data_IF_615783157144
#
_entry.id   IF_615783157144
#
_cell.length_a   1.000
_cell.length_b   1.000
_cell.length_c   1.000
_cell.angle_alpha   90.00
_cell.angle_beta   90.00
_cell.angle_gamma   90.00
#
_symmetry.space_group_name_H-M   'P 1'
#
loop_
_entity.id
_entity.type
_entity.pdbx_description
1 polymer ?
#
# COMPACT_ATOMS: atom_id res chain seq x y z
N UNK A 1 35.60 2.39 24.44
CA UNK A 1 36.24 2.59 23.00
C UNK A 1 34.52 2.68 22.42
N UNK A 2 33.84 3.95 22.22
CA UNK A 2 32.75 4.47 20.98
C UNK A 2 32.68 4.05 19.80
N UNK A 3 32.15 2.78 19.51
CA UNK A 3 31.70 2.18 17.99
C UNK A 3 31.10 3.19 17.18
N UNK A 4 32.16 4.11 16.19
CA UNK A 4 31.61 4.87 15.92
C UNK A 4 30.62 4.03 14.48
N UNK A 5 29.07 4.44 15.12
CA UNK A 5 28.03 4.26 14.36
C UNK A 5 28.45 4.63 12.54
N UNK A 6 28.82 3.70 11.75
CA UNK A 6 28.59 4.12 10.28
C UNK A 6 27.44 4.82 9.69
N UNK A 7 26.98 6.11 9.88
CA UNK A 7 25.85 6.33 8.57
C UNK A 7 25.83 6.00 7.37
N UNK A 8 25.03 4.84 7.24
CA UNK A 8 24.60 4.02 6.02
C UNK A 8 23.97 5.02 4.90
N UNK A 9 25.13 5.55 4.35
CA UNK A 9 24.76 6.90 3.14
C UNK A 9 23.41 6.00 2.57
N UNK A 10 22.35 7.21 1.80
CA UNK A 10 21.32 6.85 1.41
C UNK A 10 21.10 6.17 0.66
N UNK A 11 20.78 4.89 0.26
CA UNK A 11 20.71 3.97 -0.98
C UNK A 11 20.71 4.90 -2.37
N UNK A 12 21.07 5.18 -3.05
CA UNK A 12 21.12 5.65 -4.56
C UNK A 12 19.55 4.85 -4.94
N UNK A 13 18.56 5.79 -5.44
CA UNK A 13 17.35 5.09 -5.89
C UNK A 13 17.60 4.22 -7.05
N UNK A 14 17.89 3.02 -6.74
CA UNK A 14 18.00 1.66 -7.52
C UNK A 14 16.54 1.61 -8.20
N UNK A 15 16.78 1.64 -10.19
CA UNK A 15 15.67 1.21 -10.27
C UNK A 15 14.79 0.42 -9.70
N UNK A 16 14.04 0.28 -9.91
CA UNK A 16 12.92 -0.67 -9.35
C UNK A 16 12.69 -1.52 -10.33
N UNK A 17 13.27 -2.39 -10.07
CA UNK A 17 13.18 -4.68 -11.08
C UNK A 17 11.98 -5.48 -10.02
N UNK A 18 11.23 -5.54 -10.74
CA UNK A 18 10.51 -6.91 -10.05
C UNK A 18 10.54 -8.13 -10.83
N UNK A 19 10.95 -8.94 -10.60
CA UNK A 19 11.27 -10.07 -10.99
C UNK A 19 12.55 -10.12 -12.15
N UNK A 20 13.44 -9.06 -12.29
CA UNK A 20 14.03 -8.57 -13.14
C UNK A 20 13.45 -7.37 -14.40
N UNK A 21 12.42 -7.58 -14.49
CA UNK A 21 11.23 -6.65 -14.91
C UNK A 21 11.50 -4.85 -14.47
N UNK A 22 11.34 -4.32 -15.67
CA UNK A 22 11.53 -2.89 -15.22
C UNK A 22 10.01 -2.06 -15.66
N UNK A 23 9.45 -1.33 -14.67
CA UNK A 23 8.45 -0.64 -14.77
C UNK A 23 7.51 -0.43 -15.93
N UNK A 24 8.33 0.22 -16.67
CA UNK A 24 8.17 0.09 -18.42
C UNK A 24 7.67 -1.38 -19.27
N UNK A 25 8.59 -2.56 -18.88
CA UNK A 25 8.22 -3.29 -19.01
C UNK A 25 6.89 -4.08 -18.39
N UNK A 26 6.97 -3.77 -17.24
CA UNK A 26 5.76 -4.62 -16.15
C UNK A 26 4.17 -3.92 -16.76
N UNK A 27 4.33 -2.45 -17.38
CA UNK A 27 3.25 -1.56 -17.90
C UNK A 27 2.64 -2.00 -19.73
N UNK A 28 3.79 -2.33 -20.08
CA UNK A 28 3.70 -3.01 -21.73
C UNK A 28 2.86 -4.80 -21.45
N UNK A 29 3.47 -5.50 -20.83
CA UNK A 29 2.94 -6.52 -20.51
C UNK A 29 1.45 -6.49 -20.74
N UNK A 30 0.88 -7.72 -20.98
CA UNK A 30 -0.67 -8.16 -21.04
C UNK A 30 -0.97 -8.78 -19.87
N UNK A 31 -2.52 -8.82 -19.30
CA UNK A 31 -2.44 -9.33 -18.04
C UNK A 31 -2.10 -11.34 -18.14
N UNK A 32 -2.23 -11.95 -18.96
CA UNK A 32 -1.67 -13.51 -19.32
C UNK A 32 -0.19 -13.68 -18.95
N UNK A 33 0.69 -12.88 -18.98
CA UNK A 33 2.00 -12.28 -18.68
C UNK A 33 2.58 -11.87 -17.68
N UNK A 34 1.53 -11.33 -16.80
CA UNK A 34 1.17 -10.51 -15.43
C UNK A 34 1.30 -11.88 -14.67
N UNK A 35 0.39 -13.01 -14.68
CA UNK A 35 -0.06 -13.92 -14.15
C UNK A 35 1.14 -14.76 -13.43
N UNK A 36 2.00 -15.21 -14.42
CA UNK A 36 3.14 -16.37 -13.86
C UNK A 36 3.80 -15.27 -12.73
N UNK A 37 4.13 -13.70 -12.77
CA UNK A 37 4.60 -13.23 -12.33
C UNK A 37 3.99 -12.40 -10.89
N UNK A 38 3.02 -12.91 -10.83
CA UNK A 38 1.98 -12.17 -9.19
C UNK A 38 2.22 -13.38 -8.59
N UNK A 39 1.81 -12.87 -6.81
CA UNK A 39 1.69 -13.99 -5.45
C UNK A 39 0.40 -14.12 -5.90
N UNK A 40 0.68 -15.72 -5.04
CA UNK A 40 -0.38 -16.58 -5.13
C UNK A 40 -1.98 -15.88 -5.33
N UNK A 41 -1.80 -14.66 -3.95
CA UNK A 41 -3.40 -14.44 -3.54
C UNK A 41 -3.81 -13.21 -4.75
N UNK A 42 -2.84 -12.48 -5.30
CA UNK A 42 -2.87 -11.58 -6.58
C UNK A 42 -3.49 -12.73 -7.94
N UNK A 43 -2.86 -13.72 -8.31
CA UNK A 43 -3.36 -14.48 -9.11
C UNK A 43 -4.42 -15.08 -8.74
N UNK A 44 -5.13 -15.25 -7.46
CA UNK A 44 -5.87 -16.31 -7.46
C UNK A 44 -7.38 -15.54 -7.33
N UNK A 45 -7.04 -14.03 -7.06
CA UNK A 45 -8.06 -12.93 -7.33
C UNK A 45 -8.50 -12.16 -8.36
N UNK A 46 -7.75 -11.89 -9.55
CA UNK A 46 -7.42 -12.36 -10.94
C UNK A 46 -7.66 -13.53 -11.69
N UNK A 47 -7.88 -14.72 -11.72
CA UNK A 47 -8.24 -15.92 -12.06
C UNK A 47 -9.47 -16.13 -11.69
N UNK A 48 -9.97 -15.40 -10.54
CA UNK A 48 -11.37 -15.68 -10.36
C UNK A 48 -12.30 -14.39 -10.55
N UNK A 49 -11.69 -13.20 -11.58
CA UNK A 49 -12.30 -11.95 -11.99
C UNK A 49 -12.52 -10.54 -10.76
N UNK A 50 -12.17 -9.65 -11.46
CA UNK A 50 -12.33 -8.74 -10.76
C UNK A 50 -14.19 -8.23 -10.47
N UNK A 51 -14.96 -7.93 -9.16
CA UNK A 51 -16.22 -7.25 -9.11
C UNK A 51 -16.31 -6.01 -10.03
N UNK A 52 -17.70 -6.01 -10.67
CA UNK A 52 -17.81 -4.75 -10.91
C UNK A 52 -17.69 -2.76 -10.44
N UNK A 53 -17.15 -3.06 -8.95
CA UNK A 53 -16.92 -2.25 -8.42
C UNK A 53 -15.57 -1.89 -8.79
N UNK A 54 -14.80 -2.86 -8.52
CA UNK A 54 -13.12 -2.72 -8.85
C UNK A 54 -12.91 -2.83 -10.25
N UNK A 55 -13.89 -2.63 -11.84
CA UNK A 55 -13.59 -2.48 -12.69
C UNK A 55 -13.85 -1.01 -13.33
N UNK A 56 -14.74 -0.34 -12.60
CA UNK A 56 -15.58 0.98 -11.70
C UNK A 56 -14.19 1.85 -11.68
N UNK A 57 -13.18 1.59 -10.53
CA UNK A 57 -12.50 1.95 -9.84
C UNK A 57 -11.00 2.01 -10.93
N UNK A 58 -10.90 0.91 -11.79
CA UNK A 58 -9.53 0.97 -13.06
C UNK A 58 -10.28 2.06 -13.98
N UNK A 59 -11.49 1.86 -14.69
CA UNK A 59 -11.67 2.55 -15.78
C UNK A 59 -11.39 4.05 -15.11
N UNK A 60 -12.28 4.64 -13.89
CA UNK A 60 -11.53 5.76 -13.36
C UNK A 60 -10.65 6.29 -12.87
N UNK A 61 -9.53 5.62 -12.63
CA UNK A 61 -7.87 5.24 -12.67
C UNK A 61 -7.78 5.44 -13.90
N UNK A 62 -8.02 4.76 -14.76
CA UNK A 62 -7.10 5.17 -16.13
C UNK A 62 -7.89 6.45 -16.73
N UNK A 63 -8.58 6.98 -16.54
CA UNK A 63 -9.55 8.54 -16.49
C UNK A 63 -8.87 9.59 -16.02
N UNK A 64 -7.68 9.54 -15.11
CA UNK A 64 -6.92 10.67 -14.42
C UNK A 64 -7.75 11.15 -13.39
N UNK A 65 -9.25 11.24 -12.75
CA UNK A 65 -9.88 11.35 -11.99
C UNK A 65 -9.29 11.74 -10.77
N UNK A 66 -9.47 12.37 -9.79
CA UNK A 66 -9.26 11.42 -8.74
C UNK A 66 -10.10 10.86 -7.84
N UNK A 67 -9.98 9.26 -7.55
CA UNK A 67 -10.58 8.43 -7.66
C UNK A 67 -11.26 8.39 -5.82
N UNK A 68 -11.88 8.71 -5.39
CA UNK A 68 -12.34 8.29 -4.34
C UNK A 68 -13.27 6.47 -4.07
N UNK A 69 -12.29 5.95 -3.41
CA UNK A 69 -12.74 4.53 -3.46
C UNK A 69 -12.93 3.94 -1.51
N UNK A 70 -13.93 2.85 -1.78
CA UNK A 70 -14.37 2.00 -0.28
C UNK A 70 -13.59 1.01 -0.66
N UNK A 71 -13.44 0.21 -1.85
CA UNK A 71 -12.89 -0.90 -2.41
C UNK A 71 -11.46 -1.07 -2.07
N UNK A 72 -11.25 -1.53 -0.57
CA UNK A 72 -9.62 -2.18 0.12
C UNK A 72 -9.00 -3.40 -0.71
N UNK A 73 -10.66 -4.26 -1.11
CA UNK A 73 -9.89 -5.31 -2.01
C UNK A 73 -9.36 -5.27 -3.34
N UNK A 74 -8.94 -4.61 -3.53
CA UNK A 74 -8.49 -4.19 -4.79
C UNK A 74 -6.99 -4.37 -4.91
N UNK A 75 -6.18 -4.91 -6.34
CA UNK A 75 -5.11 -5.49 -6.60
C UNK A 75 -4.15 -3.92 -7.12
N UNK A 76 -3.05 -3.51 -7.14
CA UNK A 76 -2.84 -2.47 -7.62
C UNK A 76 -1.71 -3.32 -8.67
N UNK A 77 -2.23 -2.76 -9.82
CA UNK A 77 -1.53 -3.28 -11.26
C UNK A 77 -0.49 -2.17 -11.55
N UNK A 78 0.31 -2.55 -12.82
CA UNK A 78 1.56 -1.80 -13.01
C UNK A 78 0.99 -0.68 -13.77
N UNK A 79 -0.15 -0.07 -14.51
CA UNK A 79 -0.96 0.48 -15.06
C UNK A 79 -1.06 1.69 -13.72
N UNK A 80 -1.13 1.41 -12.52
CA UNK A 80 -1.81 2.65 -11.58
C UNK A 80 -0.79 3.07 -11.12
N UNK A 81 0.53 2.61 -11.43
CA UNK A 81 1.95 3.77 -10.70
C UNK A 81 1.82 4.20 -10.57
N UNK A 82 1.95 5.56 -9.76
CA UNK A 82 2.15 6.86 -9.75
C UNK A 82 0.64 7.55 -9.84
N UNK A 83 -0.27 6.94 -10.24
CA UNK A 83 -1.53 7.54 -10.06
C UNK A 83 -2.08 7.99 -8.06
N UNK A 84 -2.64 9.08 -7.84
CA UNK A 84 -3.57 9.30 -6.62
C UNK A 84 -4.70 8.73 -6.68
N UNK A 85 -4.70 7.76 -5.49
CA UNK A 85 -6.00 7.17 -5.09
C UNK A 85 -6.29 7.82 -3.74
N UNK A 86 -7.79 8.06 -3.36
CA UNK A 86 -8.09 8.11 -2.24
C UNK A 86 -9.07 6.78 -1.37
N UNK A 87 -8.29 6.27 -0.44
CA UNK A 87 -8.77 4.74 -0.26
C UNK A 87 -9.37 5.06 1.00
N UNK A 88 -11.22 4.47 1.47
CA UNK A 88 -11.59 4.67 2.79
C UNK A 88 -11.34 3.76 3.87
N UNK A 89 -10.41 4.52 5.24
CA UNK A 89 -10.04 3.95 6.21
C UNK A 89 -11.13 3.54 6.83
N UNK A 90 -12.37 3.78 6.83
CA UNK A 90 -13.72 3.60 7.81
C UNK A 90 -14.56 4.96 8.23
N UNK A 91 -13.58 5.97 8.57
CA UNK A 91 -13.47 7.17 8.86
C UNK A 91 -13.49 8.04 7.67
N UNK A 92 -12.54 8.38 7.52
CA UNK A 92 -11.75 9.48 6.22
C UNK A 92 -11.50 8.86 4.96
N UNK A 93 -11.18 9.52 3.83
CA UNK A 93 -10.11 8.98 2.91
C UNK A 93 -8.87 9.22 3.05
N UNK A 94 -8.40 8.65 3.15
CA UNK A 94 -6.67 8.64 2.70
C UNK A 94 -6.34 8.70 1.79
N UNK A 95 -5.29 10.03 1.11
CA UNK A 95 -5.02 9.84 -0.66
C UNK A 95 -3.93 9.44 -0.05
N UNK A 96 -3.38 8.47 -1.07
CA UNK A 96 -2.29 7.68 -1.31
C UNK A 96 -2.04 7.99 -3.02
N UNK A 97 -0.27 8.28 -3.12
CA UNK A 97 0.36 7.94 -4.05
C UNK A 97 0.83 6.49 -4.57
N UNK A 98 0.05 6.27 -5.18
CA UNK A 98 0.93 4.45 -5.83
C UNK A 98 2.09 4.52 -5.69
N UNK A 99 3.41 3.94 -4.80
CA UNK A 99 4.40 3.90 -4.88
C UNK A 99 4.98 2.39 -5.84
N UNK A 100 6.00 2.24 -6.86
CA UNK A 100 6.27 1.05 -7.39
C UNK A 100 6.02 0.15 -7.00
N UNK A 101 6.82 0.10 -5.09
CA UNK A 101 7.32 -1.14 -4.99
C UNK A 101 5.99 -1.96 -4.03
N UNK A 102 4.61 -1.20 -4.12
CA UNK A 102 3.51 -1.58 -4.10
C UNK A 102 2.62 -2.11 -5.44
N UNK A 103 3.45 -2.60 -6.28
CA UNK A 103 2.70 -3.28 -7.59
C UNK A 103 2.26 -4.76 -6.83
N UNK A 104 1.39 -5.19 -7.03
CA UNK A 104 0.55 -6.50 -6.63
C UNK A 104 0.05 -6.84 -4.91
N UNK A 105 0.44 -5.44 -4.60
CA UNK A 105 -0.21 -5.32 -3.08
C UNK A 105 -1.51 -4.73 -3.40
N UNK A 106 -2.17 -4.90 -1.75
CA UNK A 106 -3.62 -4.93 -2.08
C UNK A 106 -3.88 -3.10 -1.42
N UNK A 107 -5.16 -2.10 -1.99
CA UNK A 107 -4.92 -1.18 -1.51
C UNK A 107 -5.46 -0.85 -0.26
N UNK A 108 -6.02 -1.87 0.66
CA UNK A 108 -6.87 -1.81 1.80
C UNK A 108 -5.19 -1.75 2.95
N UNK A 109 -3.83 -2.57 2.24
CA UNK A 109 -2.63 -2.68 3.35
C UNK A 109 -1.85 -0.71 2.85
N UNK A 110 -2.28 0.20 2.33
CA UNK A 110 -2.08 1.76 2.20
C UNK A 110 -2.45 2.60 3.23
N UNK A 111 -3.62 2.07 3.27
CA UNK A 111 -4.80 2.84 4.23
C UNK A 111 -5.01 2.04 5.46
N UNK A 112 -4.15 2.46 6.69
CA UNK A 112 -4.32 1.95 7.79
C UNK A 112 -5.70 1.96 8.62
N UNK A 113 -6.45 1.41 9.14
CA UNK A 113 -8.13 1.16 9.47
C UNK A 113 -7.99 1.78 10.96
N UNK A 114 -6.71 1.89 11.73
CA UNK A 114 -6.51 1.73 13.32
C UNK A 114 -5.30 3.13 13.60
N UNK A 115 -5.52 3.91 14.33
CA UNK A 115 -4.44 4.25 15.03
C UNK A 115 -3.20 3.64 15.32
N UNK A 116 -1.81 3.47 15.45
CA UNK A 116 -0.73 3.12 16.38
C UNK A 116 -1.31 3.89 17.59
N UNK A 117 -1.81 2.83 18.43
CA UNK A 117 -1.38 2.90 20.12
C UNK A 117 0.30 2.80 21.00
N UNK A 118 0.72 3.97 21.15
CA UNK A 118 1.64 4.20 21.90
C UNK A 118 1.43 4.07 23.62
N UNK A 119 1.62 2.93 24.05
CA UNK A 119 1.94 3.18 25.54
C UNK A 119 2.73 4.29 25.74
N UNK A 120 1.59 4.92 26.67
CA UNK A 120 2.14 5.92 27.72
C UNK A 120 3.07 5.07 29.11
N UNK A 121 4.01 5.86 29.42
CA UNK A 121 4.53 5.52 30.88
C UNK A 121 3.53 4.89 31.64
N UNK A 122 3.37 4.10 32.74
CA UNK A 122 2.56 3.92 34.25
C UNK A 122 2.52 5.14 34.75
N UNK A 123 1.31 5.45 34.90
CA UNK A 123 1.21 6.76 36.23
C UNK A 123 1.56 6.16 37.48
N UNK A 124 2.50 7.10 38.37
CA UNK A 124 2.68 6.70 39.48
C UNK A 124 1.64 6.45 40.16
N UNK A 125 1.61 4.76 41.03
CA UNK A 125 0.33 4.56 41.62
C UNK A 125 -0.34 3.81 40.75
N UNK A 126 -0.50 3.68 39.57
CA UNK A 126 -1.79 2.64 38.56
C UNK A 126 -1.37 1.45 38.62
N UNK A 127 -2.00 0.82 39.60
CA UNK A 127 -1.95 -0.66 39.63
C UNK A 127 -2.82 -1.51 38.00
N UNK A 128 -2.11 -1.85 37.11
CA UNK A 128 -2.36 -2.36 35.91
C UNK A 128 -3.58 -1.71 35.35
N UNK A 129 -4.60 -1.35 35.57
CA UNK A 129 -6.52 -1.43 35.14
C UNK A 129 -6.86 0.22 34.52
N UNK A 130 -6.01 1.37 35.43
CA UNK A 130 -6.62 2.75 35.49
C UNK A 130 -5.84 3.89 34.83
N UNK A 131 -6.10 4.06 33.71
CA UNK A 131 -6.06 5.43 33.37
C UNK A 131 -4.75 5.92 32.52
N UNK A 132 -4.73 5.55 31.20
CA UNK A 132 -3.89 6.40 30.46
C UNK A 132 -3.63 7.79 30.22
N UNK A 133 -2.31 7.97 30.81
CA UNK A 133 -2.29 9.56 30.93
C UNK A 133 -1.31 9.73 29.46
N UNK A 134 -1.89 11.18 28.78
CA UNK A 134 -1.41 11.36 27.58
C UNK A 134 -0.18 12.06 27.92
N UNK A 135 1.09 11.33 27.21
CA UNK A 135 2.06 12.02 27.33
C UNK A 135 2.20 13.25 26.00
N UNK A 136 2.56 14.53 26.40
CA UNK A 136 2.17 15.80 25.38
C UNK A 136 3.66 15.29 24.53
#
# INVERSE_FOLDING_TARGET
MAKKTTKRMPKRREEYTYHGYNLEALQAMSMEELLPLMPSGARRKVLRGFTAGEEDVRAKIAAGDGVRTHIRSMIILPEMVGKKVAIYSGKEFVEVEIPVEGIFHYFGEFALTRKKVSHGSAGVGATRSSKYVPLK
#
